data_IF_995327605095
#
_entry.id   IF_995327605095
#
_cell.length_a   1.000
_cell.length_b   1.000
_cell.length_c   1.000
_cell.angle_alpha   90.00
_cell.angle_beta   90.00
_cell.angle_gamma   90.00
#
_symmetry.space_group_name_H-M   'P 1'
#
loop_
_entity.id
_entity.type
_entity.pdbx_description
1 polymer ?
#
# COMPACT_ATOMS: atom_id res chain seq x y z
N UNK A 1 61.44 -49.74 27.61
CA UNK A 1 60.08 -50.13 27.42
C UNK A 1 59.62 -48.90 26.83
N UNK A 2 59.05 -48.36 25.79
CA UNK A 2 58.53 -46.93 25.76
C UNK A 2 56.72 -47.02 25.47
N UNK A 3 56.34 -46.59 26.50
CA UNK A 3 55.04 -45.91 26.39
C UNK A 3 54.41 -45.03 26.41
N UNK A 4 54.03 -44.54 24.93
CA UNK A 4 53.36 -43.27 24.74
C UNK A 4 51.73 -43.01 24.96
N UNK A 5 51.49 -42.01 25.56
CA UNK A 5 50.37 -42.07 26.05
C UNK A 5 49.72 -40.63 25.26
N UNK A 6 48.75 -40.25 24.37
CA UNK A 6 49.13 -39.20 23.57
C UNK A 6 48.20 -37.71 24.44
N UNK A 7 48.63 -36.48 24.53
CA UNK A 7 48.08 -35.27 24.43
C UNK A 7 46.56 -35.23 23.91
N UNK A 8 46.10 -34.47 24.48
CA UNK A 8 44.56 -34.07 23.82
C UNK A 8 44.82 -32.50 23.62
N UNK A 9 45.12 -32.62 22.49
CA UNK A 9 44.70 -31.05 22.22
C UNK A 9 43.52 -30.75 21.81
N UNK A 10 43.08 -29.92 23.23
CA UNK A 10 41.39 -28.82 23.48
C UNK A 10 42.25 -27.80 22.48
N UNK A 11 41.75 -28.09 21.22
CA UNK A 11 40.98 -26.63 20.47
C UNK A 11 40.15 -26.18 20.47
N UNK A 12 40.01 -25.33 21.64
CA UNK A 12 38.60 -24.74 21.45
C UNK A 12 38.34 -23.51 21.34
N UNK A 13 37.53 -22.74 20.19
CA UNK A 13 37.69 -21.70 19.55
C UNK A 13 36.93 -20.60 20.23
N UNK A 14 38.07 -19.89 20.42
CA UNK A 14 37.44 -17.84 20.75
C UNK A 14 35.79 -18.30 20.40
N UNK A 15 35.19 -17.99 20.11
CA UNK A 15 33.80 -17.49 19.68
C UNK A 15 33.12 -15.95 20.13
N UNK A 16 33.87 -15.38 18.77
CA UNK A 16 33.85 -13.56 19.29
C UNK A 16 32.27 -13.81 18.39
N UNK A 17 31.07 -13.46 19.58
CA UNK A 17 30.08 -12.90 19.55
C UNK A 17 30.37 -11.57 18.97
N UNK A 18 30.64 -11.64 17.59
CA UNK A 18 29.61 -9.96 16.90
C UNK A 18 28.15 -10.02 16.87
N UNK A 19 28.15 -9.20 18.07
CA UNK A 19 26.98 -8.57 17.73
C UNK A 19 26.56 -7.68 16.72
N UNK A 20 25.87 -8.08 15.41
CA UNK A 20 25.21 -7.71 14.61
C UNK A 20 24.07 -6.47 15.25
N UNK A 21 24.48 -5.49 15.43
CA UNK A 21 23.70 -4.28 15.51
C UNK A 21 22.12 -4.60 14.39
N UNK A 22 21.48 -5.13 15.35
CA UNK A 22 20.26 -5.14 14.23
C UNK A 22 19.79 -3.91 14.21
N UNK A 23 19.96 -2.86 12.91
CA UNK A 23 19.66 -1.55 12.49
C UNK A 23 17.85 -1.55 13.56
N UNK A 24 17.60 -0.77 14.01
CA UNK A 24 16.29 -0.70 15.19
C UNK A 24 15.67 0.10 13.84
N UNK A 25 14.56 -0.32 12.60
CA UNK A 25 14.14 0.57 11.84
C UNK A 25 13.02 1.03 12.57
N UNK A 26 13.20 1.99 12.66
CA UNK A 26 12.24 3.21 13.18
C UNK A 26 10.96 3.29 12.92
N UNK A 27 9.56 2.63 14.09
CA UNK A 27 8.26 2.16 13.33
C UNK A 27 7.83 3.05 12.32
N UNK A 28 6.88 2.05 11.65
CA UNK A 28 6.62 2.49 10.05
C UNK A 28 5.35 3.67 10.14
N UNK A 29 5.20 4.72 9.49
CA UNK A 29 4.23 5.56 9.29
C UNK A 29 3.34 5.23 8.68
N UNK A 30 1.81 4.87 9.75
CA UNK A 30 0.37 4.01 8.73
C UNK A 30 -0.48 5.26 8.36
N UNK A 31 -0.62 5.82 7.43
CA UNK A 31 -1.62 5.92 6.42
C UNK A 31 -2.99 5.06 6.19
N UNK A 32 -4.13 5.85 6.50
CA UNK A 32 -5.49 5.07 5.85
C UNK A 32 -6.83 6.15 5.97
N UNK A 33 -7.98 5.61 4.84
CA UNK A 33 -8.87 6.44 4.88
C UNK A 33 -9.75 5.58 4.68
N UNK A 34 -10.87 6.18 5.28
CA UNK A 34 -12.07 5.15 4.53
C UNK A 34 -13.35 6.27 3.85
N UNK A 35 -13.77 5.98 2.48
CA UNK A 35 -14.53 6.68 1.67
C UNK A 35 -16.44 6.58 2.87
N UNK A 36 -16.26 6.08 3.58
CA UNK A 36 -17.90 5.87 3.83
C UNK A 36 -19.13 6.70 4.14
N UNK A 37 -18.40 8.26 4.17
CA UNK A 37 -18.88 9.25 4.39
C UNK A 37 -19.49 10.03 2.84
N UNK A 38 -19.34 9.61 1.40
CA UNK A 38 -19.86 10.07 0.47
C UNK A 38 -21.10 9.26 0.00
N UNK A 39 -22.50 9.63 -0.01
CA UNK A 39 -23.58 9.36 -0.20
C UNK A 39 -23.74 7.68 -1.65
N UNK A 40 -23.14 8.20 -2.40
CA UNK A 40 -23.01 7.92 -3.77
C UNK A 40 -21.28 7.06 -4.63
N UNK A 41 -20.62 7.07 -3.39
CA UNK A 41 -18.91 6.69 -3.19
C UNK A 41 -18.19 7.31 -4.32
N UNK A 42 -17.05 7.53 -4.72
CA UNK A 42 -15.80 7.35 -6.04
C UNK A 42 -16.94 6.71 -7.32
N UNK A 43 -17.14 7.09 -8.63
CA UNK A 43 -17.30 6.43 -9.67
C UNK A 43 -15.95 6.21 -10.11
N UNK A 44 -16.18 4.79 -10.77
CA UNK A 44 -14.84 3.95 -11.39
C UNK A 44 -15.22 3.84 -12.89
N UNK A 45 -14.33 4.78 -13.88
CA UNK A 45 -14.85 3.82 -15.16
C UNK A 45 -13.25 2.93 -15.68
N UNK A 46 -13.61 2.03 -16.78
CA UNK A 46 -12.19 1.38 -16.94
C UNK A 46 -12.00 1.41 -18.70
N UNK A 47 -12.21 2.58 -19.32
CA UNK A 47 -12.39 2.25 -20.40
C UNK A 47 -10.61 1.79 -21.13
N UNK A 48 -10.80 0.58 -21.79
CA UNK A 48 -9.76 0.09 -22.12
C UNK A 48 -8.60 -0.68 -21.10
N UNK A 49 -9.53 -0.77 -20.12
CA UNK A 49 -8.29 -1.44 -19.11
C UNK A 49 -7.88 0.12 -18.06
N UNK A 50 -8.00 1.25 -18.50
CA UNK A 50 -7.45 2.18 -17.88
C UNK A 50 -8.67 2.28 -16.72
N UNK A 51 -8.79 1.87 -15.24
CA UNK A 51 -9.13 2.34 -13.79
C UNK A 51 -9.44 3.95 -13.78
N UNK A 52 -10.03 4.71 -14.16
CA UNK A 52 -9.85 6.00 -14.10
C UNK A 52 -11.19 6.52 -12.84
N UNK A 53 -10.84 7.27 -12.01
CA UNK A 53 -11.90 7.86 -11.10
C UNK A 53 -13.02 8.98 -11.69
N UNK A 54 -14.29 8.62 -12.04
CA UNK A 54 -14.75 9.94 -12.59
C UNK A 54 -15.38 11.33 -11.63
N UNK A 55 -15.57 10.87 -9.99
CA UNK A 55 -15.77 12.18 -9.31
C UNK A 55 -14.59 11.92 -8.52
N UNK A 56 -14.34 13.16 -7.55
CA UNK A 56 -13.43 13.10 -6.74
C UNK A 56 -13.60 13.20 -5.08
N UNK A 57 -14.07 12.67 -4.02
CA UNK A 57 -14.57 12.87 -3.19
C UNK A 57 -13.68 13.15 -2.16
N UNK A 58 -14.23 13.85 -1.49
CA UNK A 58 -13.53 14.43 -0.30
C UNK A 58 -13.68 12.99 0.87
N UNK A 59 -12.47 13.19 1.16
CA UNK A 59 -11.74 12.17 2.43
C UNK A 59 -11.12 12.67 3.84
N UNK A 60 -10.67 11.88 4.97
CA UNK A 60 -10.13 12.17 5.96
C UNK A 60 -8.61 11.40 5.88
N UNK A 61 -7.81 11.88 5.50
CA UNK A 61 -6.65 11.11 5.76
C UNK A 61 -6.11 10.92 7.00
N UNK A 62 -6.11 10.05 7.74
CA UNK A 62 -5.25 9.17 8.59
C UNK A 62 -4.00 9.00 8.56
N UNK A 63 -3.54 9.98 9.66
CA UNK A 63 -2.21 9.79 9.56
C UNK A 63 -1.47 9.34 11.12
N UNK A 64 -1.27 7.76 10.98
CA UNK A 64 0.00 7.54 12.45
C UNK A 64 1.20 7.37 12.37
N UNK A 65 1.77 8.68 12.80
CA UNK A 65 2.92 8.83 13.19
C UNK A 65 3.57 8.29 14.16
N UNK A 66 3.03 7.46 15.44
CA UNK A 66 3.66 6.70 16.63
C UNK A 66 3.32 5.66 16.46
N UNK A 67 2.46 4.51 15.43
CA UNK A 67 1.87 3.62 15.91
C UNK A 67 0.52 2.91 17.18
N UNK A 68 0.07 3.89 16.74
CA UNK A 68 -1.59 3.89 17.84
C UNK A 68 -0.55 4.50 19.75
N UNK A 69 0.19 4.95 19.59
CA UNK A 69 0.50 5.43 20.92
C UNK A 69 -0.60 6.96 20.86
N UNK A 70 -0.81 7.73 22.25
CA UNK A 70 -1.48 8.46 22.59
C UNK A 70 -0.10 9.71 21.67
N UNK A 71 -1.57 10.16 20.89
CA UNK A 71 -1.03 11.87 20.43
C UNK A 71 -0.22 11.56 19.02
N UNK A 72 -0.01 11.12 18.70
CA UNK A 72 0.90 10.39 16.98
C UNK A 72 -0.46 10.78 15.79
N UNK A 73 -1.72 10.31 16.28
CA UNK A 73 -2.66 10.54 15.04
C UNK A 73 -3.27 11.90 14.69
N UNK A 74 -2.77 12.12 12.98
CA UNK A 74 -2.99 13.44 12.12
C UNK A 74 -4.41 13.15 11.68
N UNK A 75 -5.20 13.84 11.23
CA UNK A 75 -6.14 13.76 10.43
C UNK A 75 -6.13 15.57 9.47
N UNK A 76 -6.32 14.49 8.05
CA UNK A 76 -5.97 15.89 7.18
C UNK A 76 -6.95 15.51 6.38
N UNK A 77 -8.65 16.69 6.33
CA UNK A 77 -9.30 16.80 5.03
C UNK A 77 -9.07 16.70 3.74
N UNK A 78 -8.81 15.68 2.84
CA UNK A 78 -8.16 15.38 1.37
C UNK A 78 -9.03 15.17 0.71
N UNK A 79 -8.71 15.36 -0.62
CA UNK A 79 -9.49 15.77 -1.89
C UNK A 79 -8.13 14.06 -2.39
N UNK A 80 -9.15 12.71 -2.60
CA UNK A 80 -8.56 11.66 -3.01
C UNK A 80 -8.87 11.35 -4.68
N UNK A 81 -7.56 11.15 -5.15
CA UNK A 81 -8.02 10.38 -6.54
C UNK A 81 -6.95 9.46 -6.88
N UNK A 82 -7.84 8.46 -7.28
CA UNK A 82 -7.07 7.21 -8.18
C UNK A 82 -7.13 6.97 -9.66
N UNK A 83 -5.93 6.17 -9.79
CA UNK A 83 -5.62 6.36 -11.45
C UNK A 83 -5.09 4.75 -11.09
N UNK A 84 -5.26 3.91 -12.17
CA UNK A 84 -4.72 2.67 -12.43
C UNK A 84 -4.96 1.98 -13.88
N UNK A 85 -3.76 1.08 -14.00
CA UNK A 85 -4.48 0.40 -15.45
C UNK A 85 -4.25 -1.53 -14.95
N UNK A 86 -5.14 -1.53 -15.43
CA UNK A 86 -5.34 -3.69 -15.10
C UNK A 86 -5.10 -4.00 -16.62
N UNK A 87 -4.64 -5.26 -16.14
CA UNK A 87 -3.38 -6.33 -17.21
C UNK A 87 -3.82 -7.91 -16.64
N UNK A 88 -3.77 -8.52 -17.45
CA UNK A 88 -3.82 -10.00 -17.37
C UNK A 88 -4.20 -10.89 -16.39
N UNK A 89 -5.41 -10.66 -16.73
CA UNK A 89 -7.01 -10.90 -16.28
C UNK A 89 -7.03 -12.51 -16.28
N UNK A 90 -7.08 -13.37 -15.25
CA UNK A 90 -7.12 -14.78 -15.23
C UNK A 90 -8.18 -14.69 -14.22
N UNK A 91 -9.07 -16.07 -14.38
CA UNK A 91 -10.02 -16.84 -13.41
C UNK A 91 -9.95 -17.98 -13.42
N UNK A 92 -9.90 -18.40 -12.28
CA UNK A 92 -9.96 -19.79 -11.76
C UNK A 92 -10.88 -20.49 -10.73
N UNK A 93 -11.76 -21.09 -10.75
CA UNK A 93 -12.38 -21.71 -9.99
C UNK A 93 -12.01 -22.39 -8.34
N UNK A 94 -13.07 -21.40 -7.49
CA UNK A 94 -12.27 -21.63 -6.03
C UNK A 94 -13.95 -21.85 -5.24
N UNK A 95 -14.09 -23.23 -5.18
CA UNK A 95 -15.05 -23.42 -4.72
C UNK A 95 -16.50 -23.50 -6.07
N UNK A 96 -17.94 -23.35 -4.58
CA UNK A 96 -19.29 -22.77 -5.93
C UNK A 96 -18.95 -21.50 -6.61
N UNK A 97 -17.56 -20.93 -6.25
CA UNK A 97 -17.39 -19.14 -7.16
C UNK A 97 -16.22 -19.24 -7.86
N UNK A 98 -15.91 -18.68 -8.39
CA UNK A 98 -14.95 -17.63 -9.00
C UNK A 98 -13.77 -16.57 -8.85
N UNK A 99 -12.41 -17.12 -8.40
CA UNK A 99 -11.48 -15.93 -8.04
C UNK A 99 -10.93 -15.09 -9.00
N UNK A 100 -11.00 -14.23 -9.34
CA UNK A 100 -10.82 -13.51 -10.46
C UNK A 100 -9.30 -12.85 -10.14
N UNK A 101 -8.39 -12.55 -10.79
CA UNK A 101 -6.93 -11.49 -10.53
C UNK A 101 -7.10 -10.92 -11.80
N UNK A 102 -6.11 -9.58 -11.33
CA UNK A 102 -5.53 -8.96 -12.36
C UNK A 102 -4.42 -8.48 -12.25
N UNK A 103 -3.36 -8.25 -12.36
CA UNK A 103 -2.10 -7.73 -12.52
C UNK A 103 -2.91 -5.76 -12.54
N UNK A 104 -1.95 -5.06 -11.73
CA UNK A 104 -2.11 -3.65 -11.43
C UNK A 104 -0.78 -2.72 -11.38
N UNK A 105 -0.81 -1.89 -12.34
CA UNK A 105 -0.19 -0.44 -11.80
C UNK A 105 -1.05 1.10 -11.80
N UNK A 106 -0.70 1.75 -11.21
CA UNK A 106 -1.12 3.12 -10.76
C UNK A 106 -0.60 3.63 -9.55
N UNK A 107 -1.85 4.57 -9.03
CA UNK A 107 -1.48 5.51 -7.81
C UNK A 107 -2.64 6.38 -7.22
N UNK A 108 -2.55 6.66 -5.96
CA UNK A 108 -3.27 7.33 -4.69
C UNK A 108 -2.63 8.44 -5.25
N UNK A 109 -3.51 10.22 -5.07
CA UNK A 109 -3.14 11.25 -4.51
C UNK A 109 -4.02 11.88 -4.18
N UNK A 110 -3.51 12.63 -2.73
CA UNK A 110 -4.63 13.71 -1.92
C UNK A 110 -3.87 14.85 -1.68
N UNK A 111 -5.08 15.86 -1.79
CA UNK A 111 -4.84 17.01 -1.81
C UNK A 111 -5.17 17.88 -0.88
N UNK A 112 -5.35 19.01 -0.18
CA UNK A 112 -6.05 19.82 0.31
C UNK A 112 -7.16 20.66 -0.45
N UNK A 113 -8.53 20.33 0.21
CA UNK A 113 -9.96 20.76 0.27
C UNK A 113 -9.31 22.43 -0.33
N UNK A 114 -9.83 22.76 -1.62
CA UNK A 114 -9.10 23.83 -2.16
C UNK A 114 -9.14 24.12 -3.46
N UNK A 115 -9.12 25.34 -3.81
CA UNK A 115 -8.86 25.69 -5.37
C UNK A 115 -8.09 25.61 -6.33
N UNK A 116 -6.95 26.08 -4.96
CA UNK A 116 -5.17 25.59 -5.96
C UNK A 116 -4.53 24.60 -5.30
N UNK A 117 -5.60 23.42 -4.40
CA UNK A 117 -5.05 21.64 -4.07
C UNK A 117 -4.11 21.42 -3.65
N UNK A 118 -3.20 22.20 -2.64
CA UNK A 118 -1.94 21.44 -2.46
C UNK A 118 -1.76 19.79 -2.27
N UNK A 119 -0.97 19.47 -2.98
CA UNK A 119 -0.63 17.88 -2.87
C UNK A 119 -0.27 17.85 -1.14
N UNK A 120 -0.25 16.54 -1.01
CA UNK A 120 -0.48 15.92 0.41
C UNK A 120 0.44 14.96 0.37
N UNK A 121 0.18 14.27 -0.57
CA UNK A 121 0.70 12.73 -0.61
C UNK A 121 0.42 12.40 -1.88
N UNK A 122 1.06 11.82 -2.69
CA UNK A 122 1.03 10.34 -3.72
C UNK A 122 1.76 9.66 -3.49
N UNK A 123 1.15 8.44 -3.32
CA UNK A 123 1.17 7.04 -3.19
C UNK A 123 1.36 6.09 -4.49
N UNK A 124 2.48 5.50 -5.67
CA UNK A 124 2.46 4.77 -6.83
C UNK A 124 2.79 3.62 -6.55
N UNK A 125 1.92 2.56 -7.55
CA UNK A 125 2.41 1.20 -7.56
C UNK A 125 2.07 0.08 -8.44
N UNK A 126 3.61 -0.32 -8.81
CA UNK A 126 4.20 -0.58 -10.33
C UNK A 126 3.49 -2.27 -10.55
N UNK A 127 3.16 -2.81 -9.02
CA UNK A 127 3.40 -4.25 -9.20
C UNK A 127 1.91 -4.95 -7.97
N UNK A 128 0.92 -4.56 -8.31
CA UNK A 128 -0.62 -4.74 -7.96
C UNK A 128 -0.72 -5.87 -8.32
N UNK A 129 -1.92 -6.75 -7.29
CA UNK A 129 -2.58 -7.59 -7.40
C UNK A 129 -4.00 -7.02 -6.90
N UNK A 130 -4.63 -7.34 -8.28
CA UNK A 130 -6.19 -7.07 -8.07
C UNK A 130 -6.87 -8.23 -7.96
N UNK A 131 -8.20 -8.53 -6.79
CA UNK A 131 -8.90 -9.41 -7.05
C UNK A 131 -10.18 -9.34 -6.50
N UNK A 132 -10.90 -10.37 -7.00
CA UNK A 132 -12.04 -10.60 -6.43
C UNK A 132 -12.86 -11.84 -6.36
N UNK A 133 -13.69 -12.66 -6.09
CA UNK A 133 -14.99 -13.44 -6.12
C UNK A 133 -15.97 -13.09 -6.10
N UNK A 134 -16.52 -14.13 -7.15
CA UNK A 134 -17.83 -13.83 -7.69
C UNK A 134 -18.27 -15.30 -7.97
N UNK A 135 -19.84 -15.30 -7.94
CA UNK A 135 -20.37 -16.64 -8.44
C UNK A 135 -20.23 -16.47 -10.17
N UNK A 136 -19.87 -15.66 -10.77
CA UNK A 136 -19.62 -15.49 -12.18
C UNK A 136 -18.13 -15.22 -12.73
N UNK A 137 -17.69 -16.39 -13.19
CA UNK A 137 -16.90 -16.36 -14.34
C UNK A 137 -16.47 -15.09 -15.23
N UNK A 138 -17.67 -14.24 -15.68
CA UNK A 138 -17.91 -13.50 -16.14
C UNK A 138 -18.24 -12.08 -15.68
N UNK A 139 -18.37 -12.08 -14.61
CA UNK A 139 -18.71 -10.90 -13.46
C UNK A 139 -17.79 -10.99 -12.70
N UNK A 140 -16.91 -9.43 -12.37
CA UNK A 140 -16.82 -9.43 -10.77
C UNK A 140 -17.54 -9.16 -9.88
N UNK A 141 -17.01 -9.66 -8.33
CA UNK A 141 -17.44 -9.62 -7.25
C UNK A 141 -18.11 -8.12 -6.39
N UNK A 142 -18.97 -7.99 -5.62
CA UNK A 142 -18.99 -6.89 -4.65
C UNK A 142 -17.54 -6.35 -3.91
N UNK A 143 -17.40 -6.51 -4.04
CA UNK A 143 -15.62 -6.81 -3.34
C UNK A 143 -14.55 -7.17 -4.24
N UNK A 144 -13.72 -6.10 -4.56
CA UNK A 144 -12.17 -5.98 -5.18
C UNK A 144 -11.16 -5.84 -4.33
N UNK A 145 -10.14 -6.57 -3.95
CA UNK A 145 -9.22 -6.39 -3.41
C UNK A 145 -7.99 -6.00 -3.67
N UNK A 146 -7.05 -4.82 -3.63
CA UNK A 146 -6.03 -4.56 -4.52
C UNK A 146 -5.04 -4.58 -3.22
N UNK A 147 -3.81 -5.65 -3.66
CA UNK A 147 -2.55 -5.52 -2.47
C UNK A 147 -1.63 -5.66 -3.21
N UNK A 148 -0.01 -5.41 -2.87
CA UNK A 148 1.02 -5.93 -3.14
C UNK A 148 1.44 -7.14 -3.17
N UNK A 149 2.29 -7.39 -4.51
CA UNK A 149 2.26 -8.35 -4.68
C UNK A 149 3.70 -8.65 -3.74
N UNK A 150 4.69 -8.39 -3.04
CA UNK A 150 5.46 -8.66 -2.29
C UNK A 150 6.35 -8.15 -1.61
N UNK A 151 6.54 -7.74 -0.07
CA UNK A 151 7.00 -7.21 0.93
C UNK A 151 8.49 -6.12 0.60
N UNK A 152 9.12 -7.15 -0.09
CA UNK A 152 10.49 -6.72 -0.83
C UNK A 152 11.00 -6.27 -1.55
N UNK A 153 10.33 -5.57 -2.45
CA UNK A 153 10.18 -4.79 -3.86
C UNK A 153 10.34 -2.98 -3.62
N UNK A 154 10.66 -2.58 -4.39
CA UNK A 154 10.31 -0.93 -4.44
C UNK A 154 9.52 -0.39 -4.88
N UNK A 155 8.26 -1.36 -5.41
CA UNK A 155 7.17 -1.41 -6.74
C UNK A 155 6.27 -0.02 -5.76
N UNK A 156 6.38 0.26 -4.20
CA UNK A 156 5.34 0.92 -3.71
C UNK A 156 6.20 2.26 -3.31
N UNK A 157 5.59 3.79 -4.02
CA UNK A 157 6.85 4.56 -3.26
C UNK A 157 5.51 5.41 -3.03
N UNK A 158 5.95 6.03 -1.75
CA UNK A 158 5.79 7.22 -1.11
C UNK A 158 5.93 8.23 -1.30
N UNK A 159 5.45 9.69 -1.79
CA UNK A 159 6.00 10.76 -2.22
C UNK A 159 5.25 11.92 -0.82
N UNK A 160 5.59 12.23 -0.18
CA UNK A 160 5.21 13.39 0.61
C UNK A 160 5.53 14.56 0.23
N UNK A 161 4.20 15.31 0.01
CA UNK A 161 4.38 17.02 -0.72
C UNK A 161 4.33 18.10 0.04
N UNK A 162 4.90 19.38 -0.13
CA UNK A 162 5.16 20.18 1.28
C UNK A 162 3.70 20.25 1.64
N UNK A 163 2.31 20.29 2.00
CA UNK A 163 1.03 20.19 2.90
C UNK A 163 1.34 19.34 3.69
N UNK A 164 2.17 18.15 3.71
CA UNK A 164 1.95 16.97 4.54
C UNK A 164 3.67 17.56 5.37
N UNK A 165 4.45 17.95 4.86
CA UNK A 165 5.70 18.29 5.66
C UNK A 165 5.64 19.43 6.74
N UNK A 166 6.17 19.46 7.94
CA UNK A 166 6.36 20.21 8.95
C UNK A 166 5.39 20.28 9.32
N UNK A 167 3.86 19.88 10.10
CA UNK A 167 2.70 20.14 9.94
C UNK A 167 2.63 20.76 11.14
N UNK A 168 1.65 21.78 11.52
CA UNK A 168 2.24 23.17 12.35
C UNK A 168 1.73 22.92 13.51
N UNK A 169 1.01 21.66 13.86
CA UNK A 169 0.37 21.31 15.07
C UNK A 169 0.87 19.49 15.42
N UNK A 170 2.13 19.34 14.98
CA UNK A 170 2.87 18.40 15.27
C UNK A 170 4.44 18.15 15.53
N UNK A 171 4.52 17.87 16.94
CA UNK A 171 5.89 17.84 17.70
C UNK A 171 6.78 17.57 16.57
N UNK A 172 7.99 18.57 16.42
CA UNK A 172 9.21 18.97 15.39
C UNK A 172 9.92 17.17 15.26
N UNK A 173 9.78 16.48 16.62
CA UNK A 173 10.03 14.88 16.65
C UNK A 173 9.09 14.19 15.76
N UNK A 174 8.37 14.13 15.64
CA UNK A 174 7.02 13.45 15.03
C UNK A 174 6.69 13.97 13.51
N UNK A 175 7.13 15.10 13.46
CA UNK A 175 6.57 15.21 11.96
C UNK A 175 7.33 14.49 10.63
N UNK A 176 6.76 14.57 9.52
CA UNK A 176 7.17 13.76 8.43
C UNK A 176 8.09 14.77 7.82
N UNK A 177 9.59 14.79 7.20
CA UNK A 177 10.29 14.67 6.55
C UNK A 177 10.42 14.36 5.23
N UNK A 178 11.19 14.83 4.40
CA UNK A 178 11.32 14.33 2.79
C UNK A 178 11.50 13.36 2.42
N UNK A 179 12.30 13.32 2.96
CA UNK A 179 12.85 11.35 3.43
C UNK A 179 12.64 9.98 4.21
N UNK A 180 11.35 10.87 4.48
CA UNK A 180 11.23 9.80 5.52
C UNK A 180 10.29 8.34 4.87
N UNK A 181 9.47 8.71 4.19
CA UNK A 181 8.67 7.76 2.96
C UNK A 181 9.39 7.24 2.06
N UNK A 182 10.68 6.70 1.61
CA UNK A 182 11.32 6.43 0.82
C UNK A 182 11.14 5.03 0.44
N UNK A 183 10.83 4.25 1.72
CA UNK A 183 10.50 2.92 1.72
C UNK A 183 8.98 2.62 2.04
N UNK A 184 7.81 2.19 1.07
CA UNK A 184 6.91 2.00 1.47
C UNK A 184 6.49 0.23 1.73
N UNK A 185 5.96 -0.06 3.15
CA UNK A 185 5.69 -1.43 3.32
C UNK A 185 4.23 -1.64 3.67
N UNK A 186 3.98 -2.70 2.55
CA UNK A 186 2.28 -3.59 2.66
C UNK A 186 0.98 -2.71 2.20
N UNK A 187 0.71 -1.87 1.29
CA UNK A 187 -0.19 -1.52 0.95
C UNK A 187 -1.90 -2.41 0.51
N UNK A 188 -2.61 -2.39 1.51
CA UNK A 188 -3.98 -3.02 1.04
C UNK A 188 -5.13 -1.85 0.69
N UNK A 189 -5.97 -1.74 -0.28
CA UNK A 189 -6.96 -0.80 -0.75
C UNK A 189 -8.40 -2.03 -1.01
N UNK A 190 -9.26 -1.53 -0.60
CA UNK A 190 -10.26 -2.17 -0.74
C UNK A 190 -11.54 -1.57 -1.41
N UNK A 191 -12.21 -1.67 -2.45
CA UNK A 191 -13.30 -1.29 -3.36
C UNK A 191 -14.08 -2.38 -2.92
N UNK A 192 -15.03 -1.23 -1.65
CA UNK A 192 -16.29 -1.87 -1.25
C UNK A 192 -17.37 -1.60 -1.43
N UNK A 193 -18.78 -2.26 -1.44
CA UNK A 193 -19.96 -1.64 -2.32
C UNK A 193 -20.25 -1.55 -3.62
N UNK A 194 -19.55 -2.39 -4.20
CA UNK A 194 -19.26 -2.08 -5.86
C UNK A 194 -20.68 -2.74 -6.20
N UNK A 195 -21.17 -2.14 -7.41
CA UNK A 195 -22.36 -1.73 -7.70
C UNK A 195 -22.41 -1.27 -9.11
N UNK A 196 -22.33 -1.91 -10.27
CA UNK A 196 -22.96 -1.83 -11.22
C UNK A 196 -24.64 -1.09 -11.44
N UNK A 197 -25.09 -0.54 -12.15
CA UNK A 197 -26.65 -0.16 -12.32
C UNK A 197 -27.47 -1.99 -11.93
N UNK A 198 -26.65 -2.64 -11.86
CA UNK A 198 -27.43 -4.41 -11.89
C UNK A 198 -26.77 -5.22 -10.77
N UNK A 199 -26.11 -5.05 -9.86
CA UNK A 199 -25.11 -6.00 -8.92
C UNK A 199 -23.96 -6.54 -8.96
N UNK A 200 -23.55 -7.04 -10.14
CA UNK A 200 -22.25 -7.57 -10.33
C UNK A 200 -21.53 -6.98 -11.90
N UNK A 201 -20.32 -6.86 -11.62
CA UNK A 201 -19.05 -5.80 -12.32
C UNK A 201 -19.44 -6.61 -13.81
N UNK A 202 -19.76 -6.35 -15.18
CA UNK A 202 -19.72 -7.31 -16.07
C UNK A 202 -18.22 -7.31 -16.70
N UNK A 203 -17.64 -8.41 -17.03
CA UNK A 203 -16.33 -8.42 -17.68
C UNK A 203 -16.21 -8.73 -19.33
N UNK A 204 -15.37 -7.89 -19.68
CA UNK A 204 -15.35 -8.39 -21.18
C UNK A 204 -14.67 -9.88 -21.29
N UNK A 205 -14.37 -10.29 -22.93
CA UNK A 205 -13.79 -11.33 -23.27
C UNK A 205 -12.35 -11.00 -22.96
N UNK A 206 -11.78 -10.57 -22.46
CA UNK A 206 -10.40 -10.09 -22.54
C UNK A 206 -10.21 -9.84 -20.42
N UNK A 207 -11.36 -9.86 -20.14
CA UNK A 207 -12.03 -9.91 -18.40
C UNK A 207 -11.47 -8.17 -17.74
N UNK A 208 -11.49 -7.55 -18.70
CA UNK A 208 -11.78 -5.48 -18.56
C UNK A 208 -13.11 -5.21 -17.71
N UNK A 209 -13.52 -4.43 -17.05
CA UNK A 209 -14.57 -3.48 -17.08
C UNK A 209 -14.76 -3.01 -18.25
N UNK A 210 -15.63 -2.70 -18.43
CA UNK A 210 -16.51 -2.43 -20.18
C UNK A 210 -17.63 -1.11 -19.36
N UNK A 211 -17.98 -1.29 -18.51
CA UNK A 211 -19.33 -0.90 -17.68
C UNK A 211 -18.66 0.04 -16.33
N UNK A 212 -19.38 0.86 -16.56
CA UNK A 212 -19.21 2.23 -15.13
C UNK A 212 -19.74 1.55 -13.89
N UNK A 213 -19.03 2.01 -12.90
CA UNK A 213 -19.63 0.98 -11.39
C UNK A 213 -19.38 1.93 -10.52
N UNK A 214 -19.60 2.04 -9.40
CA UNK A 214 -19.42 2.84 -8.65
C UNK A 214 -18.84 1.95 -7.21
N UNK A 215 -18.00 1.99 -6.56
CA UNK A 215 -17.60 1.89 -4.75
C UNK A 215 -17.16 2.81 -3.84
N UNK A 216 -17.42 2.02 -2.38
CA UNK A 216 -16.67 3.05 -1.37
C UNK A 216 -15.15 1.94 -1.58
N UNK A 217 -14.31 3.18 -0.76
CA UNK A 217 -12.95 2.76 -0.94
C UNK A 217 -12.11 3.14 0.26
N UNK A 218 -11.32 2.00 0.92
CA UNK A 218 -10.55 2.10 2.20
C UNK A 218 -9.30 1.42 1.59
N UNK A 219 -8.25 2.44 2.24
CA UNK A 219 -7.12 2.02 2.27
C UNK A 219 -6.05 1.99 3.44
N UNK A 220 -5.20 1.29 3.38
CA UNK A 220 -4.37 1.59 4.33
C UNK A 220 -2.68 0.70 3.54
N UNK A 221 -1.81 1.39 4.64
CA UNK A 221 -0.56 1.31 3.74
C UNK A 221 0.33 2.02 5.23
N UNK A 222 1.64 1.06 4.90
CA UNK A 222 2.69 1.56 5.93
C UNK A 222 3.97 2.47 5.05
N UNK A 223 4.83 3.03 5.76
CA UNK A 223 6.01 3.51 5.04
C UNK A 223 7.52 3.79 6.19
N UNK A 224 8.08 3.24 6.00
CA UNK A 224 9.46 3.62 7.49
C UNK A 224 10.14 4.62 6.96
N UNK A 225 10.33 5.13 8.10
CA UNK A 225 10.95 6.32 8.46
C UNK A 225 12.60 6.20 8.29
N UNK A 226 13.41 6.91 7.63
CA UNK A 226 14.54 6.80 7.17
C UNK A 226 15.35 7.36 8.56
N UNK A 227 15.98 6.88 8.71
CA UNK A 227 16.89 6.96 10.07
C UNK A 227 17.98 7.89 9.64
N UNK A 228 18.31 9.26 10.16
CA UNK A 228 19.64 9.81 9.56
C UNK A 228 20.83 9.01 10.32
N UNK A 229 21.69 7.91 9.53
CA UNK A 229 23.10 7.44 9.99
C UNK A 229 23.04 6.07 10.09
N UNK A 230 21.99 5.52 9.48
CA UNK A 230 22.32 4.09 8.74
C UNK A 230 22.68 4.15 7.62
N UNK A 231 24.10 3.17 7.39
CA UNK A 231 24.76 3.19 6.10
C UNK A 231 23.80 2.51 4.84
N UNK A 232 23.35 3.26 4.42
CA UNK A 232 22.71 2.47 2.80
C UNK A 232 23.29 0.73 2.95
N UNK A 233 21.88 0.21 2.82
CA UNK A 233 22.26 -1.48 2.71
C UNK A 233 23.05 -1.55 1.53
N UNK A 234 24.20 -1.85 1.48
CA UNK A 234 25.36 -1.88 0.34
C UNK A 234 24.30 -3.45 -0.70
N UNK A 235 24.35 -2.45 -1.69
CA UNK A 235 24.08 -3.13 -2.82
C UNK A 235 25.13 -4.68 -2.93
N UNK A 236 23.77 -4.98 -2.84
CA UNK A 236 24.19 -6.47 -4.14
C UNK A 236 24.67 -6.43 -5.07
N UNK A 237 26.06 -6.00 -5.79
CA UNK A 237 26.20 -6.24 -6.96
C UNK A 237 26.07 -8.06 -7.65
#
# INVERSE_FOLDING_TARGET
MTKTTPLVLIKLALLLFSFSAFAQLDDPITFSFASDSYPNGPTFTSPGGDLVQAAVPRVNLLIDLNHDFPGGLVVIPARFNFEGRISNHRVVPCGANWLHFWKMKGGFTFRQPGFAGQRLLTVKFEKAVLTSISPSQFAAGRTLTLQDFDRVDANLVFTPHEGLLELPNVPPALSIKANDLNFGENFAFTFTSVKPVNRLIPLDGGGLFFSPWTSEGSFSAGAVREVEGLPAPDGVD
#
